data_IF_460459853405
#
_entry.id   IF_460459853405
#
_cell.length_a   1.000
_cell.length_b   1.000
_cell.length_c   1.000
_cell.angle_alpha   90.00
_cell.angle_beta   90.00
_cell.angle_gamma   90.00
#
_symmetry.space_group_name_H-M   'P 1'
#
loop_
_entity.id
_entity.type
_entity.pdbx_description
1 polymer ?
#
# COMPACT_ATOMS: atom_id res chain seq x y z
N UNK A 1 51.92 30.66 -26.31
CA UNK A 1 51.24 30.58 -24.95
C UNK A 1 49.92 30.44 -24.99
N UNK A 2 49.23 29.31 -24.45
CA UNK A 2 48.07 28.92 -24.24
C UNK A 2 46.74 29.97 -23.35
N UNK A 3 45.77 30.18 -24.08
CA UNK A 3 44.45 30.51 -23.60
C UNK A 3 43.83 29.15 -23.17
N UNK A 4 43.52 28.94 -21.72
CA UNK A 4 42.75 27.76 -21.83
C UNK A 4 41.11 27.99 -21.68
N UNK A 5 40.37 26.81 -22.19
CA UNK A 5 38.97 26.69 -21.89
C UNK A 5 38.49 26.68 -20.22
N UNK A 6 37.51 27.41 -20.51
CA UNK A 6 36.11 27.46 -19.20
C UNK A 6 35.13 26.24 -19.89
N UNK A 7 34.50 25.58 -19.11
CA UNK A 7 33.50 24.53 -19.21
C UNK A 7 31.98 25.61 -18.98
N UNK A 8 31.05 24.91 -19.95
CA UNK A 8 29.62 25.25 -19.88
C UNK A 8 29.25 24.67 -18.74
N UNK A 9 28.40 25.14 -18.21
CA UNK A 9 27.49 24.90 -17.02
C UNK A 9 26.39 23.79 -17.61
N UNK A 10 26.14 22.77 -16.91
CA UNK A 10 24.89 22.11 -17.56
C UNK A 10 23.58 22.82 -16.83
N UNK A 11 22.38 22.67 -18.31
CA UNK A 11 21.08 23.28 -17.69
C UNK A 11 20.44 22.61 -16.52
N UNK A 12 19.76 22.80 -15.72
CA UNK A 12 19.03 22.44 -14.81
C UNK A 12 17.65 21.96 -16.03
N UNK A 13 17.24 20.72 -15.72
CA UNK A 13 16.52 20.27 -16.46
C UNK A 13 14.95 20.25 -15.20
N UNK A 14 14.12 21.19 -15.30
CA UNK A 14 12.86 21.60 -14.92
C UNK A 14 12.15 20.62 -14.49
N UNK A 15 11.87 19.69 -13.86
CA UNK A 15 10.66 18.27 -13.91
C UNK A 15 9.66 19.07 -13.76
N UNK A 16 8.63 19.30 -15.06
CA UNK A 16 7.50 19.52 -14.66
C UNK A 16 6.53 18.95 -14.30
N UNK A 17 6.11 18.68 -12.97
CA UNK A 17 5.12 18.13 -12.51
C UNK A 17 4.20 18.52 -13.02
N UNK A 18 3.21 17.58 -13.43
CA UNK A 18 2.00 18.21 -13.74
C UNK A 18 1.04 18.21 -12.56
N UNK A 19 0.92 19.63 -12.12
CA UNK A 19 -0.31 20.08 -11.83
C UNK A 19 -1.66 19.21 -11.78
N UNK A 20 -2.07 18.72 -11.12
CA UNK A 20 -3.43 17.94 -11.14
C UNK A 20 -3.88 19.26 -10.38
N UNK A 21 -5.42 19.07 -10.55
CA UNK A 21 -6.38 20.45 -10.01
C UNK A 21 -6.52 19.28 -8.24
N UNK A 22 -6.01 19.88 -7.67
CA UNK A 22 -6.83 19.53 -6.28
C UNK A 22 -7.79 19.73 -6.14
N UNK A 23 -8.97 18.66 -6.13
CA UNK A 23 -10.13 19.01 -5.57
C UNK A 23 -9.48 18.12 -4.30
N UNK A 24 -10.21 18.96 -3.06
CA UNK A 24 -10.10 18.59 -1.85
C UNK A 24 -10.65 17.47 -1.40
N UNK A 25 -10.24 16.37 -1.52
CA UNK A 25 -10.23 14.61 -1.25
C UNK A 25 -10.61 15.01 0.27
N UNK A 26 -12.32 14.65 0.79
CA UNK A 26 -12.69 14.77 1.88
C UNK A 26 -12.07 13.15 2.33
N UNK A 27 -11.68 13.18 3.41
CA UNK A 27 -10.95 11.78 4.04
C UNK A 27 -11.83 10.41 4.08
N UNK A 28 -11.80 9.55 3.58
CA UNK A 28 -12.91 8.58 3.24
C UNK A 28 -13.54 8.12 5.05
N UNK A 29 -14.80 7.53 4.98
CA UNK A 29 -15.47 7.31 6.62
C UNK A 29 -15.34 6.14 6.55
N UNK A 30 -13.82 5.23 6.54
CA UNK A 30 -13.39 4.00 7.10
C UNK A 30 -14.24 2.85 7.93
N UNK A 31 -14.42 1.72 7.53
CA UNK A 31 -15.39 0.90 8.38
C UNK A 31 -14.63 0.71 9.85
N UNK A 32 -15.32 0.65 10.97
CA UNK A 32 -15.58 0.43 11.81
C UNK A 32 -14.50 -1.03 12.64
N UNK A 33 -13.69 -0.86 13.28
CA UNK A 33 -12.85 -2.44 13.41
C UNK A 33 -13.87 -2.93 14.57
N UNK A 34 -15.10 -3.70 14.35
CA UNK A 34 -16.09 -4.09 15.52
C UNK A 34 -16.35 -5.64 14.88
N UNK A 35 -16.17 -6.36 15.70
CA UNK A 35 -15.65 -6.36 17.49
C UNK A 35 -14.26 -5.98 17.11
N UNK A 36 -13.24 -5.21 18.58
CA UNK A 36 -12.49 -4.43 18.69
C UNK A 36 -11.34 -5.84 18.21
N UNK A 37 -10.21 -5.90 16.97
CA UNK A 37 -9.73 -6.16 16.90
C UNK A 37 -7.68 -6.98 17.38
N UNK A 38 -7.59 -8.02 17.23
CA UNK A 38 -7.29 -8.77 16.91
C UNK A 38 -8.62 -9.91 17.16
N UNK A 39 -9.84 -10.83 16.56
CA UNK A 39 -10.53 -12.24 17.27
C UNK A 39 -10.01 -12.64 17.69
N UNK A 40 -8.67 -13.21 16.85
CA UNK A 40 -7.82 -14.73 16.89
C UNK A 40 -6.32 -13.95 17.31
N UNK A 41 -6.00 -15.38 17.49
CA UNK A 41 -4.21 -15.31 17.86
C UNK A 41 -4.05 -14.89 16.19
N UNK A 42 -3.09 -14.40 15.98
CA UNK A 42 -2.83 -13.92 14.70
C UNK A 42 -1.34 -14.76 14.72
N UNK A 43 -0.95 -15.55 13.73
CA UNK A 43 0.31 -16.46 13.38
C UNK A 43 1.07 -16.17 12.01
N UNK A 44 2.16 -15.82 11.68
CA UNK A 44 2.79 -15.86 9.96
C UNK A 44 3.22 -17.49 10.14
N UNK A 45 2.69 -17.81 9.19
CA UNK A 45 2.79 -19.22 8.61
C UNK A 45 3.38 -18.68 6.93
N UNK A 46 4.15 -20.16 6.98
CA UNK A 46 4.49 -20.11 4.98
C UNK A 46 3.46 -21.14 4.43
N UNK A 47 3.09 -20.05 3.41
CA UNK A 47 1.87 -20.96 2.69
C UNK A 47 1.83 -22.83 2.31
N UNK A 48 3.62 -22.93 2.08
CA UNK A 48 3.80 -24.63 1.45
C UNK A 48 5.52 -24.53 1.90
N UNK A 49 5.68 -25.92 2.39
CA UNK A 49 7.39 -26.12 3.24
C UNK A 49 8.71 -25.86 2.24
N UNK A 50 8.48 -24.98 1.32
CA UNK A 50 9.46 -24.54 0.34
C UNK A 50 9.71 -22.66 0.46
N UNK A 51 8.65 -22.29 0.78
CA UNK A 51 9.03 -21.05 1.12
C UNK A 51 8.92 -20.13 2.38
N UNK A 52 9.56 -21.05 3.53
CA UNK A 52 9.32 -20.54 4.67
C UNK A 52 9.70 -19.25 5.36
N UNK A 53 10.72 -19.22 4.53
CA UNK A 53 11.95 -17.92 4.30
C UNK A 53 11.27 -16.56 3.54
N UNK A 54 10.25 -16.60 2.90
CA UNK A 54 10.30 -15.92 1.40
C UNK A 54 8.78 -15.13 1.77
N UNK A 55 8.07 -16.08 2.00
CA UNK A 55 6.11 -15.99 1.82
C UNK A 55 5.47 -16.09 3.50
N UNK A 56 5.26 -15.47 4.09
CA UNK A 56 4.39 -15.64 5.34
C UNK A 56 2.91 -14.95 5.05
N UNK A 57 1.77 -15.74 5.74
CA UNK A 57 0.67 -15.86 5.71
C UNK A 57 0.49 -15.90 6.88
N UNK A 58 -0.76 -14.03 7.10
CA UNK A 58 -1.59 -13.53 8.30
C UNK A 58 -2.82 -14.70 7.73
N UNK A 59 -3.25 -15.76 8.66
CA UNK A 59 -4.85 -16.11 8.39
C UNK A 59 -5.77 -15.50 9.22
N UNK A 60 -6.97 -15.02 8.99
CA UNK A 60 -7.87 -14.31 10.14
C UNK A 60 -7.70 -13.03 10.37
N UNK A 61 -7.12 -12.16 9.52
CA UNK A 61 -6.67 -10.73 9.92
C UNK A 61 -7.70 -10.09 10.51
N UNK A 62 -9.02 -10.54 9.24
CA UNK A 62 -10.52 -9.59 9.84
C UNK A 62 -10.61 -10.57 9.61
N UNK A 63 -12.60 -10.66 10.69
CA UNK A 63 -12.92 -11.43 10.50
C UNK A 63 -14.18 -11.03 9.65
N UNK A 64 -14.96 -12.25 8.94
CA UNK A 64 -15.38 -12.25 7.89
C UNK A 64 -16.69 -11.16 7.33
N UNK A 65 -17.01 -10.79 8.99
CA UNK A 65 -17.90 -9.65 8.97
C UNK A 65 -17.50 -8.22 8.15
N UNK A 66 -16.05 -7.73 8.92
CA UNK A 66 -15.43 -6.33 9.04
C UNK A 66 -15.08 -6.48 7.36
N UNK A 67 -14.71 -7.84 6.49
CA UNK A 67 -14.11 -8.08 5.08
C UNK A 67 -15.54 -7.89 4.40
N UNK A 68 -16.97 -7.90 4.39
CA UNK A 68 -17.98 -7.81 3.53
C UNK A 68 -18.13 -5.73 3.57
N UNK A 69 -18.16 -5.96 5.34
CA UNK A 69 -18.42 -4.07 5.49
C UNK A 69 -17.08 -3.83 4.01
N UNK A 70 -15.44 -3.25 4.66
CA UNK A 70 -14.92 -2.85 3.54
C UNK A 70 -15.17 -3.39 2.33
N UNK A 71 -15.13 -4.08 1.47
CA UNK A 71 -15.77 -4.40 0.25
C UNK A 71 -17.10 -3.87 -0.04
N UNK A 72 -18.52 -3.55 0.78
CA UNK A 72 -19.21 -2.47 0.24
C UNK A 72 -18.59 -1.35 0.28
N UNK A 73 -17.91 -0.53 1.32
CA UNK A 73 -17.64 0.58 1.37
C UNK A 73 -16.22 0.80 0.66
N UNK A 74 -15.67 0.30 -0.11
CA UNK A 74 -14.62 0.08 -0.73
C UNK A 74 -15.25 0.61 -2.61
N UNK A 75 -15.97 -0.02 -2.57
CA UNK A 75 -17.12 -0.27 -4.03
C UNK A 75 -17.38 1.35 -4.09
N UNK A 76 -17.71 2.20 -3.04
CA UNK A 76 -18.24 3.61 -3.17
C UNK A 76 -17.42 4.92 -3.50
N UNK A 77 -15.74 4.60 -3.09
CA UNK A 77 -15.09 5.38 -3.62
C UNK A 77 -14.63 5.63 -5.07
N UNK A 78 -13.91 6.68 -5.47
CA UNK A 78 -13.70 7.47 -6.52
C UNK A 78 -12.75 6.50 -7.21
N UNK A 79 -12.82 5.12 -7.60
CA UNK A 79 -12.06 4.48 -8.45
C UNK A 79 -11.49 4.54 -9.63
N UNK A 80 -10.03 4.91 -9.68
CA UNK A 80 -9.81 5.20 -11.38
C UNK A 80 -9.19 3.95 -12.21
N UNK A 81 -10.07 3.60 -13.15
CA UNK A 81 -9.24 2.24 -14.18
C UNK A 81 -8.28 2.65 -14.54
N UNK A 82 -7.21 1.96 -14.20
CA UNK A 82 -5.89 2.10 -15.00
C UNK A 82 -6.01 1.95 -16.44
N UNK A 83 -5.64 2.53 -17.49
CA UNK A 83 -5.71 2.57 -18.34
C UNK A 83 -5.27 1.60 -19.15
N UNK A 84 -6.21 0.99 -19.85
CA UNK A 84 -6.06 -0.61 -20.56
C UNK A 84 -5.36 -0.84 -22.40
N UNK A 85 -5.03 -0.07 -22.34
CA UNK A 85 -3.76 -0.53 -23.52
C UNK A 85 -2.28 -0.59 -22.94
N UNK A 86 -2.28 -2.14 -22.90
CA UNK A 86 -0.61 -2.09 -22.98
C UNK A 86 0.09 -1.81 -24.09
N UNK A 87 1.23 -1.67 -23.69
CA UNK A 87 2.42 -1.20 -24.67
C UNK A 87 2.91 -2.69 -25.28
N UNK A 88 3.35 -3.04 -26.40
CA UNK A 88 3.69 -4.51 -26.30
C UNK A 88 4.98 -4.51 -25.92
N UNK A 89 5.14 -5.87 -25.36
CA UNK A 89 5.85 -6.46 -23.94
C UNK A 89 5.46 -5.95 -22.32
N UNK A 90 4.38 -5.13 -22.52
CA UNK A 90 3.77 -4.93 -20.95
C UNK A 90 2.81 -5.52 -20.71
N UNK A 91 2.56 -6.05 -19.22
CA UNK A 91 1.77 -6.33 -18.90
C UNK A 91 0.36 -5.66 -18.77
N UNK A 92 -0.85 -6.04 -19.32
CA UNK A 92 -2.30 -5.32 -19.40
C UNK A 92 -2.75 -4.91 -17.87
N UNK A 93 -2.66 -3.85 -17.23
CA UNK A 93 -3.30 -3.54 -15.92
C UNK A 93 -4.44 -3.20 -15.87
N UNK A 94 -5.54 -3.77 -15.70
CA UNK A 94 -7.30 -3.19 -16.03
C UNK A 94 -7.74 -3.35 -14.71
N UNK A 95 -7.00 -3.31 -13.31
CA UNK A 95 -7.54 -2.87 -11.47
C UNK A 95 -8.03 -1.43 -11.67
N UNK A 96 -8.87 -1.71 -10.59
CA UNK A 96 -9.32 0.05 -10.05
C UNK A 96 -8.39 0.47 -9.49
N UNK A 97 -8.17 1.54 -9.15
CA UNK A 97 -7.24 2.26 -7.86
C UNK A 97 -7.78 3.45 -7.08
N UNK A 98 -7.83 3.30 -5.80
CA UNK A 98 -7.74 4.13 -5.07
C UNK A 98 -6.79 4.60 -4.42
N UNK A 99 -6.10 5.74 -4.05
CA UNK A 99 -5.18 5.97 -3.63
C UNK A 99 -5.54 7.81 -2.49
N UNK A 100 -5.33 7.59 -1.08
CA UNK A 100 -4.95 8.88 -0.72
C UNK A 100 -4.24 8.28 0.74
N UNK A 101 -3.58 9.45 1.14
CA UNK A 101 -2.67 10.09 2.50
C UNK A 101 -3.65 10.16 3.53
N UNK A 102 -3.94 9.00 4.49
CA UNK A 102 -4.73 8.80 5.62
C UNK A 102 -4.00 8.78 6.93
N UNK A 103 -3.43 9.60 7.30
CA UNK A 103 -2.09 8.77 8.60
C UNK A 103 -2.95 8.11 9.87
N UNK A 104 -4.18 9.02 10.13
CA UNK A 104 -4.76 8.50 11.14
C UNK A 104 -5.46 6.73 10.76
N UNK A 105 -5.64 6.83 9.65
CA UNK A 105 -6.58 5.43 9.61
C UNK A 105 -5.31 4.21 9.08
N UNK A 106 -4.03 4.93 8.88
CA UNK A 106 -2.90 4.12 8.76
C UNK A 106 -2.53 3.62 10.23
N UNK A 107 -2.67 4.99 11.50
CA UNK A 107 -2.30 4.24 12.56
C UNK A 107 -3.26 3.67 12.95
N UNK A 108 -4.03 3.52 13.19
CA UNK A 108 -5.50 2.56 13.62
C UNK A 108 -5.07 1.19 12.95
N UNK A 109 -4.59 0.96 11.82
CA UNK A 109 -4.64 -0.55 11.03
C UNK A 109 -2.68 -0.98 11.61
N UNK A 110 -2.26 -0.09 11.98
CA UNK A 110 -0.90 -0.31 12.21
C UNK A 110 -1.45 -1.23 14.01
N UNK A 111 -2.03 0.00 14.60
CA UNK A 111 -1.63 -0.26 16.29
C UNK A 111 -2.64 -0.99 16.93
N UNK A 112 -4.24 -1.06 16.26
CA UNK A 112 -5.45 -1.72 16.41
C UNK A 112 -5.38 -3.07 15.84
N UNK A 113 -5.07 -3.60 14.88
CA UNK A 113 -5.56 -4.90 14.42
C UNK A 113 -4.70 -6.13 14.88
N UNK A 114 -3.40 -5.54 15.48
CA UNK A 114 -2.54 -6.71 15.96
C UNK A 114 -1.70 -7.46 14.89
N UNK A 115 -1.22 -6.37 14.13
CA UNK A 115 -0.64 -6.29 13.06
C UNK A 115 0.55 -5.89 13.71
N UNK A 116 1.16 -4.66 13.86
CA UNK A 116 2.51 -4.32 15.02
C UNK A 116 2.90 -5.18 15.62
N UNK A 117 2.40 -6.43 16.56
CA UNK A 117 2.74 -7.45 17.28
C UNK A 117 2.60 -8.62 16.56
N UNK A 118 2.33 -8.54 15.75
CA UNK A 118 2.84 -10.21 14.49
C UNK A 118 3.72 -9.60 13.66
N UNK A 119 4.11 -8.51 13.42
CA UNK A 119 5.20 -8.17 12.65
C UNK A 119 6.72 -8.13 13.57
N UNK A 120 6.89 -7.51 15.20
CA UNK A 120 7.38 -7.56 15.65
C UNK A 120 8.10 -8.83 16.41
N UNK A 121 7.55 -9.89 16.44
CA UNK A 121 7.67 -10.83 16.58
C UNK A 121 8.59 -11.43 16.52
N UNK A 122 9.45 -11.60 18.23
CA UNK A 122 11.17 -11.81 18.09
C UNK A 122 11.29 -13.27 17.23
N UNK A 123 10.39 -14.12 17.34
CA UNK A 123 10.61 -15.12 16.74
C UNK A 123 10.82 -14.93 14.92
N UNK A 124 10.56 -14.23 14.43
CA UNK A 124 10.74 -14.10 13.30
C UNK A 124 11.89 -13.10 13.05
N UNK A 125 12.87 -12.71 13.61
CA UNK A 125 13.71 -11.93 13.62
C UNK A 125 15.05 -12.99 12.69
N UNK A 126 14.86 -13.82 12.76
CA UNK A 126 15.86 -14.89 11.77
C UNK A 126 15.51 -14.95 10.29
N UNK A 127 14.26 -14.38 10.03
CA UNK A 127 13.89 -14.62 8.96
C UNK A 127 14.08 -13.81 7.57
N UNK A 128 14.89 -12.44 8.27
CA UNK A 128 15.42 -11.25 7.27
C UNK A 128 16.66 -11.10 7.76
#
# INVERSE_FOLDING_TARGET
>A
MGKSKAPKQPKSIVQKGAETIEKSVSLPNWPVFKPPLPVAHLTLEPPVPAFEDKILVARNFFPKSLCRDYVAFLQTLPLTTTPGRPKRGEAVRVNDRFQINDFAFAQRLWMETGLKDLVQDETLTNLW
#
